data_IF_499824552930
#
_entry.id   IF_499824552930
#
_cell.length_a   1.000
_cell.length_b   1.000
_cell.length_c   1.000
_cell.angle_alpha   90.00
_cell.angle_beta   90.00
_cell.angle_gamma   90.00
#
_symmetry.space_group_name_H-M   'P 1'
#
loop_
_entity.id
_entity.type
_entity.pdbx_description
1 polymer ?
#
# COMPACT_ATOMS: atom_id res chain seq x y z
N UNK A 1 35.52 -4.27 10.66
CA UNK A 1 35.54 -2.82 10.01
C UNK A 1 35.96 -2.75 8.50
N UNK A 2 34.88 -3.14 7.60
CA UNK A 2 35.14 -3.29 6.07
C UNK A 2 34.36 -1.87 5.47
N UNK A 3 35.22 -0.97 4.70
CA UNK A 3 34.51 0.02 4.13
C UNK A 3 33.23 0.26 3.01
N UNK A 4 32.60 0.32 4.00
CA UNK A 4 31.26 0.95 2.79
C UNK A 4 30.33 2.15 3.22
N UNK A 5 31.21 2.87 4.03
CA UNK A 5 30.54 4.48 4.32
C UNK A 5 30.33 5.23 3.00
N UNK A 6 29.67 4.27 2.42
CA UNK A 6 29.44 5.06 0.93
C UNK A 6 28.48 6.17 1.60
N UNK A 7 28.60 7.43 1.30
CA UNK A 7 27.52 8.52 1.80
C UNK A 7 26.00 8.14 0.64
N UNK A 8 25.33 7.58 1.55
CA UNK A 8 23.74 8.21 0.62
C UNK A 8 23.67 9.54 0.58
N UNK A 9 23.89 10.02 -0.20
CA UNK A 9 23.46 10.81 -0.30
C UNK A 9 21.89 11.96 -0.42
N UNK A 10 21.69 12.50 0.61
CA UNK A 10 20.79 12.93 0.81
C UNK A 10 19.51 13.01 0.01
N UNK A 11 18.65 12.53 -0.11
CA UNK A 11 17.34 12.30 -1.12
C UNK A 11 17.05 13.47 -1.39
N UNK A 12 16.73 13.70 -2.54
CA UNK A 12 15.95 15.11 -3.25
C UNK A 12 14.85 15.61 -2.77
N UNK A 13 14.68 16.43 -2.47
CA UNK A 13 13.47 16.99 -1.71
C UNK A 13 12.56 17.57 -2.89
N UNK A 14 11.25 17.45 -2.98
CA UNK A 14 9.78 17.99 -3.66
C UNK A 14 9.94 18.77 -2.87
N UNK A 15 9.08 20.36 -3.42
CA UNK A 15 8.72 21.51 -3.34
C UNK A 15 7.35 21.20 -2.40
N UNK A 16 7.13 19.89 -1.90
CA UNK A 16 5.98 20.14 -0.72
C UNK A 16 6.96 18.91 0.17
N UNK A 17 7.71 19.35 -0.16
CA UNK A 17 9.25 18.88 1.50
C UNK A 17 9.00 17.26 1.62
N UNK A 18 8.42 16.28 0.91
CA UNK A 18 8.46 15.17 0.49
C UNK A 18 10.15 14.44 0.23
N UNK A 19 10.87 13.62 0.86
CA UNK A 19 11.93 13.04 -0.25
C UNK A 19 11.41 12.32 -1.24
N UNK A 20 12.37 12.09 -2.17
CA UNK A 20 12.31 11.13 -3.31
C UNK A 20 13.76 10.04 -3.26
N UNK A 21 13.29 9.02 -3.03
CA UNK A 21 13.90 7.65 -3.26
C UNK A 21 13.62 7.26 -4.91
N UNK A 22 14.66 6.81 -5.48
CA UNK A 22 14.99 5.84 -6.45
C UNK A 22 15.70 4.77 -6.26
N UNK A 23 15.08 3.58 -7.24
CA UNK A 23 15.27 2.26 -6.91
C UNK A 23 15.94 1.42 -8.27
N UNK A 24 16.84 0.67 -8.30
CA UNK A 24 17.38 0.24 -8.92
C UNK A 24 16.62 -1.59 -8.92
N UNK A 25 16.72 -2.01 -9.86
CA UNK A 25 16.41 -3.81 -9.89
C UNK A 25 16.90 -4.87 -9.00
N UNK A 26 16.85 -5.00 -7.92
CA UNK A 26 17.65 -5.68 -6.46
C UNK A 26 18.04 -7.26 -8.06
N UNK A 27 19.42 -7.47 -7.42
CA UNK A 27 19.97 -8.65 -7.85
C UNK A 27 19.32 -9.82 -7.62
N UNK A 28 18.67 -10.43 -8.15
CA UNK A 28 17.69 -11.51 -7.26
C UNK A 28 18.74 -12.10 -5.62
N UNK A 29 18.09 -12.13 -5.04
CA UNK A 29 18.17 -12.20 -3.63
C UNK A 29 18.08 -13.49 -3.24
N UNK A 30 19.15 -14.60 -4.00
CA UNK A 30 18.92 -15.99 -3.61
C UNK A 30 18.19 -16.59 -2.72
N UNK A 31 16.75 -17.27 -3.26
CA UNK A 31 16.23 -17.60 -2.67
C UNK A 31 15.93 -17.75 -0.71
N UNK A 32 15.26 -17.52 0.30
CA UNK A 32 15.73 -17.44 1.26
C UNK A 32 14.35 -17.23 2.28
N UNK A 33 13.92 -18.07 3.34
CA UNK A 33 12.93 -18.36 3.83
C UNK A 33 12.48 -17.38 5.01
N UNK A 34 11.68 -16.82 4.71
CA UNK A 34 10.64 -15.58 5.63
C UNK A 34 11.53 -16.07 7.33
N UNK A 35 11.77 -15.43 8.17
CA UNK A 35 12.12 -15.16 9.75
C UNK A 35 11.31 -15.35 10.51
N UNK A 36 9.91 -14.54 10.04
CA UNK A 36 8.66 -15.48 10.55
C UNK A 36 7.23 -15.38 9.53
N UNK A 37 6.30 -16.34 10.02
CA UNK A 37 5.04 -16.15 9.00
C UNK A 37 4.15 -15.87 9.80
N UNK A 38 3.07 -15.43 9.46
CA UNK A 38 2.05 -14.29 10.48
C UNK A 38 2.09 -13.87 11.64
N UNK A 39 3.39 -13.52 12.08
CA UNK A 39 3.90 -12.97 13.20
C UNK A 39 2.22 -12.39 14.18
N UNK A 40 2.02 -11.35 13.28
CA UNK A 40 0.42 -10.26 14.02
C UNK A 40 -0.84 -10.88 12.82
N UNK A 41 -0.78 -12.14 12.32
CA UNK A 41 -1.96 -12.18 11.50
C UNK A 41 -3.20 -12.36 12.15
N UNK A 42 -3.02 -13.09 12.90
CA UNK A 42 -4.16 -13.15 13.79
C UNK A 42 -4.92 -11.97 14.76
N UNK A 43 -3.78 -11.17 15.16
CA UNK A 43 -4.41 -9.87 15.93
C UNK A 43 -4.75 -9.00 14.88
N UNK A 44 -4.39 -8.74 13.35
CA UNK A 44 -4.50 -8.03 12.56
C UNK A 44 -5.97 -8.67 12.09
N UNK A 45 -6.21 -9.98 12.09
CA UNK A 45 -7.11 -10.24 11.76
C UNK A 45 -8.39 -9.86 12.66
N UNK A 46 -8.26 -10.09 13.35
CA UNK A 46 -9.46 -9.95 14.26
C UNK A 46 -9.81 -8.38 14.47
N UNK A 47 -8.52 -7.35 14.70
CA UNK A 47 -9.17 -6.08 14.40
C UNK A 47 -9.86 -6.13 13.37
N UNK A 48 -9.68 -6.45 12.35
CA UNK A 48 -10.45 -5.95 10.84
C UNK A 48 -12.25 -6.65 10.98
N UNK A 49 -12.09 -7.83 11.29
CA UNK A 49 -13.25 -8.48 11.83
C UNK A 49 -13.94 -7.77 13.00
N UNK A 50 -13.58 -7.05 13.96
CA UNK A 50 -14.23 -6.18 15.01
C UNK A 50 -15.04 -4.59 14.50
N UNK A 51 -13.94 -4.06 13.18
CA UNK A 51 -14.22 -3.36 12.39
C UNK A 51 -15.60 -3.88 11.55
N UNK A 52 -15.53 -4.76 10.60
CA UNK A 52 -16.38 -5.25 9.75
C UNK A 52 -17.04 -6.55 9.98
N UNK A 53 -17.84 -6.41 11.15
CA UNK A 53 -18.34 -7.91 11.91
C UNK A 53 -19.13 -8.63 10.96
N UNK A 54 -19.47 -10.04 10.82
CA UNK A 54 -20.27 -10.64 10.40
C UNK A 54 -20.20 -10.91 8.40
N UNK A 55 -18.81 -10.89 8.14
CA UNK A 55 -18.55 -11.15 6.59
C UNK A 55 -18.09 -12.66 6.87
N UNK A 56 -18.17 -12.80 5.39
CA UNK A 56 -17.47 -14.52 5.25
C UNK A 56 -15.83 -13.62 4.97
N UNK A 57 -14.89 -14.28 4.87
CA UNK A 57 -14.01 -14.03 4.41
C UNK A 57 -12.96 -15.45 3.90
N UNK A 58 -12.11 -14.54 2.94
CA UNK A 58 -11.10 -15.85 2.29
C UNK A 58 -9.89 -15.00 1.86
N UNK A 59 -8.63 -16.20 2.02
CA UNK A 59 -7.19 -15.73 1.88
C UNK A 59 -6.39 -15.74 0.29
N UNK A 60 -6.00 -14.65 -0.41
CA UNK A 60 -5.25 -15.07 -1.63
C UNK A 60 -4.40 -15.15 -0.96
N UNK A 61 -3.60 -16.85 -0.61
CA UNK A 61 -2.03 -17.10 -0.51
C UNK A 61 -1.05 -17.03 -1.51
N UNK A 62 -0.11 -16.56 -0.95
CA UNK A 62 1.41 -16.24 -1.62
C UNK A 62 2.11 -17.51 -2.43
N UNK A 63 2.04 -17.96 -3.28
CA UNK A 63 2.39 -19.05 -4.13
C UNK A 63 3.81 -19.38 -3.90
N UNK A 64 4.63 -18.21 -3.65
CA UNK A 64 6.04 -18.06 -3.42
C UNK A 64 6.73 -17.11 -2.78
N UNK A 65 7.01 -17.60 -1.81
CA UNK A 65 7.65 -16.60 -0.54
C UNK A 65 8.73 -16.55 -0.89
N UNK A 66 9.97 -15.27 -1.53
CA UNK A 66 10.98 -14.92 -1.54
C UNK A 66 10.46 -13.74 -0.31
N UNK A 67 11.75 -13.87 1.20
CA UNK A 67 11.70 -12.68 2.50
C UNK A 67 10.52 -12.84 3.15
N UNK A 68 9.21 -12.30 2.51
CA UNK A 68 8.37 -12.47 3.18
C UNK A 68 6.90 -12.91 2.76
N UNK A 69 5.79 -13.73 3.30
CA UNK A 69 4.82 -14.54 3.51
C UNK A 69 3.67 -13.55 3.37
N UNK A 70 3.27 -12.91 2.51
CA UNK A 70 2.38 -11.66 2.10
C UNK A 70 0.85 -12.56 1.80
N UNK A 71 0.05 -12.37 2.47
CA UNK A 71 -1.26 -12.86 2.25
C UNK A 71 -1.92 -11.95 2.04
N UNK A 72 -3.19 -12.21 1.47
CA UNK A 72 -4.45 -10.91 0.86
C UNK A 72 -5.69 -11.09 1.61
N UNK A 73 -6.31 -11.19 2.48
CA UNK A 73 -7.43 -11.24 3.26
C UNK A 73 -8.42 -10.24 2.56
N UNK A 74 -9.62 -10.97 2.68
CA UNK A 74 -10.41 -10.87 1.52
C UNK A 74 -12.14 -11.02 2.84
N UNK A 75 -12.84 -9.70 2.85
CA UNK A 75 -14.15 -9.71 3.21
C UNK A 75 -14.65 -9.70 2.51
N UNK A 76 -15.56 -10.26 1.86
CA UNK A 76 -16.83 -10.46 1.06
C UNK A 76 -17.96 -9.22 1.56
N UNK A 77 -18.41 -8.54 0.48
CA UNK A 77 -19.74 -7.79 0.87
C UNK A 77 -20.33 -8.41 1.36
N UNK A 78 -21.83 -7.27 2.00
CA UNK A 78 -23.23 -7.88 2.51
C UNK A 78 -24.00 -6.80 2.21
N UNK A 79 -25.16 -7.34 2.02
CA UNK A 79 -26.58 -6.66 2.14
C UNK A 79 -26.36 -5.22 2.20
N UNK A 80 -25.81 -4.77 3.75
CA UNK A 80 -25.87 -3.68 4.19
C UNK A 80 -24.30 -2.80 3.47
N UNK A 81 -23.51 -3.61 3.51
CA UNK A 81 -22.33 -2.84 3.03
C UNK A 81 -21.66 -3.54 1.60
N UNK A 82 -22.55 -3.01 0.51
CA UNK A 82 -21.75 -3.47 -0.68
C UNK A 82 -20.16 -3.91 -1.50
N UNK A 83 -19.28 -3.46 -0.51
CA UNK A 83 -17.80 -3.48 -1.07
C UNK A 83 -17.55 -4.77 -0.28
N UNK A 84 -16.32 -5.14 -0.86
CA UNK A 84 -14.48 -5.78 -0.40
C UNK A 84 -13.93 -5.11 0.66
N UNK A 85 -13.57 -5.57 1.45
CA UNK A 85 -12.29 -4.82 2.21
C UNK A 85 -11.08 -6.27 2.15
N UNK A 86 -10.18 -5.59 1.54
CA UNK A 86 -8.59 -6.28 1.49
C UNK A 86 -7.54 -5.44 2.25
N UNK A 87 -7.30 -6.56 2.93
CA UNK A 87 -6.38 -6.44 3.75
C UNK A 87 -4.86 -6.91 3.85
N UNK A 88 -3.79 -6.68 3.75
CA UNK A 88 -2.38 -7.69 3.97
C UNK A 88 -2.25 -8.01 5.15
N UNK A 89 -1.52 -9.30 5.15
CA UNK A 89 -0.84 -10.10 6.37
C UNK A 89 0.79 -10.30 5.92
N UNK A 90 1.34 -10.21 6.98
CA UNK A 90 2.80 -10.62 6.69
C UNK A 90 3.26 -9.78 6.07
N UNK A 91 3.21 -8.25 5.67
CA UNK A 91 3.73 -7.18 5.53
C UNK A 91 4.93 -6.74 7.22
N UNK A 92 4.02 -6.84 7.63
CA UNK A 92 4.61 -6.46 9.16
C UNK A 92 5.61 -7.75 9.89
N UNK A 93 5.89 -9.18 9.62
CA UNK A 93 6.61 -9.85 10.18
C UNK A 93 7.90 -10.04 9.94
N UNK A 94 8.53 -8.77 9.05
CA UNK A 94 9.86 -7.85 9.07
C UNK A 94 9.79 -6.56 9.29
N UNK A 95 11.00 -5.90 9.90
CA UNK A 95 10.73 -4.85 9.81
C UNK A 95 11.21 -3.79 8.89
N UNK A 96 10.54 -2.65 8.39
CA UNK A 96 10.65 -2.12 6.91
C UNK A 96 11.94 -1.33 7.38
N UNK A 97 13.24 -0.95 6.66
CA UNK A 97 14.11 -0.35 6.45
C UNK A 97 13.81 1.48 6.22
N UNK A 98 13.54 1.58 7.79
CA UNK A 98 13.51 3.28 7.68
C UNK A 98 14.87 4.21 7.38
N UNK A 99 14.76 5.27 6.74
CA UNK A 99 16.43 6.41 6.73
C UNK A 99 16.74 6.33 8.26
N UNK A 100 18.23 6.88 7.75
CA UNK A 100 18.36 7.10 9.32
C UNK A 100 18.11 8.19 9.85
N UNK A 101 17.85 9.40 9.17
CA UNK A 101 16.98 10.44 10.00
C UNK A 101 15.65 9.91 10.57
N UNK A 102 15.25 8.68 10.85
CA UNK A 102 13.90 7.83 11.22
C UNK A 102 14.37 6.96 12.05
N UNK A 103 15.60 6.48 12.22
CA UNK A 103 16.27 5.55 12.79
C UNK A 103 15.76 4.66 14.36
N UNK A 104 15.12 5.79 14.73
CA UNK A 104 14.53 5.86 16.25
C UNK A 104 13.18 5.59 15.90
N UNK A 105 12.42 5.64 15.34
CA UNK A 105 10.94 5.91 15.11
C UNK A 105 10.55 3.99 14.97
N UNK A 106 10.43 3.43 15.75
CA UNK A 106 10.20 2.19 16.22
C UNK A 106 8.59 1.78 15.75
N UNK A 107 7.94 3.29 16.08
CA UNK A 107 6.32 2.83 15.62
C UNK A 107 6.02 3.47 14.24
N UNK A 108 7.15 3.04 13.09
CA UNK A 108 7.23 3.55 11.89
C UNK A 108 7.60 1.90 10.91
N UNK A 109 8.36 1.22 11.76
CA UNK A 109 8.61 0.04 11.37
C UNK A 109 7.41 -1.17 10.52
N UNK A 110 6.22 -1.04 11.33
CA UNK A 110 5.48 -2.36 10.86
C UNK A 110 4.47 -1.71 10.27
N UNK A 111 3.49 -1.96 9.44
CA UNK A 111 2.54 -1.82 8.39
C UNK A 111 2.10 -2.84 7.78
N UNK A 112 0.46 -2.79 7.52
CA UNK A 112 0.13 -3.59 6.56
C UNK A 112 -0.90 -2.51 5.84
N UNK A 113 -1.13 -3.04 4.82
CA UNK A 113 -2.11 -2.19 3.56
C UNK A 113 -3.78 -2.75 3.61
N UNK A 114 -4.73 -1.83 3.27
CA UNK A 114 -6.01 -2.06 2.88
C UNK A 114 -6.53 -1.54 1.60
N UNK A 115 -7.28 -1.65 0.77
CA UNK A 115 -7.68 -0.98 0.09
C UNK A 115 -9.76 -1.83 0.33
N UNK A 116 -10.67 -0.78 -0.82
CA UNK A 116 -11.86 -1.57 -0.37
C UNK A 116 -12.38 -1.31 -2.03
N UNK A 117 -12.79 -2.69 -2.37
CA UNK A 117 -13.42 -2.68 -3.62
C UNK A 117 -15.09 -2.60 -3.97
N UNK A 118 -15.78 -2.24 -4.77
CA UNK A 118 -17.35 -2.28 -5.34
C UNK A 118 -17.53 -3.71 -4.93
N UNK A 119 -18.22 -3.99 -4.20
CA UNK A 119 -19.03 -5.33 -3.95
C UNK A 119 -19.30 -5.88 -5.46
N UNK A 120 -19.69 -5.34 -6.46
CA UNK A 120 -19.45 -6.44 -8.11
C UNK A 120 -18.24 -6.08 -8.37
N UNK A 121 -17.20 -6.20 -7.96
CA UNK A 121 -15.98 -6.97 -8.30
C UNK A 121 -15.50 -7.99 -8.05
N UNK A 122 -14.94 -8.72 -9.41
CA UNK A 122 -15.22 -10.37 -9.52
C UNK A 122 -13.42 -10.28 -8.81
N UNK A 123 -13.33 -10.90 -7.39
CA UNK A 123 -12.20 -11.81 -7.14
C UNK A 123 -12.54 -13.23 -6.88
N UNK A 124 -13.20 -14.21 -7.85
CA UNK A 124 -13.29 -15.20 -8.29
C UNK A 124 -13.99 -15.60 -6.87
N UNK A 125 -13.17 -17.03 -6.32
CA UNK A 125 -13.76 -18.00 -5.14
C UNK A 125 -12.53 -18.27 -4.11
N UNK A 126 -13.05 -18.88 -3.31
CA UNK A 126 -11.57 -19.76 -2.60
C UNK A 126 -11.22 -20.61 -3.24
N UNK A 127 -9.57 -20.72 -3.15
CA UNK A 127 -8.81 -21.43 -3.89
C UNK A 127 -8.88 -20.94 -5.66
N UNK A 128 -9.29 -20.00 -6.32
CA UNK A 128 -8.98 -19.30 -7.39
C UNK A 128 -7.65 -19.28 -7.38
N UNK A 129 -6.88 -19.91 -8.46
CA UNK A 129 -5.08 -19.06 -8.91
C UNK A 129 -5.67 -17.72 -9.56
N UNK A 130 -4.05 -17.25 -9.01
CA UNK A 130 -4.13 -15.42 -9.84
C UNK A 130 -4.19 -16.01 -11.17
N UNK A 131 -3.74 -16.87 -11.55
CA UNK A 131 -3.36 -17.28 -13.21
C UNK A 131 -4.93 -17.51 -14.10
N UNK A 132 -6.04 -17.82 -13.01
CA UNK A 132 -7.53 -17.75 -13.36
C UNK A 132 -8.29 -16.75 -13.48
N UNK A 133 -7.82 -15.55 -12.95
CA UNK A 133 -8.53 -14.27 -13.07
C UNK A 133 -7.68 -13.44 -14.10
N UNK A 134 -8.84 -12.61 -14.96
CA UNK A 134 -8.56 -11.72 -15.74
C UNK A 134 -7.86 -10.23 -15.06
N UNK A 135 -6.84 -9.58 -15.86
CA UNK A 135 -6.00 -8.80 -15.51
C UNK A 135 -7.00 -7.44 -14.80
N UNK A 136 -8.16 -7.18 -15.89
CA UNK A 136 -8.55 -6.31 -14.89
C UNK A 136 -9.56 -6.70 -13.57
N UNK A 137 -9.97 -7.71 -13.13
CA UNK A 137 -10.05 -8.07 -11.86
C UNK A 137 -9.03 -8.24 -10.81
N UNK A 138 -7.68 -8.54 -11.34
CA UNK A 138 -6.45 -9.70 -9.99
C UNK A 138 -5.78 -7.58 -10.06
N UNK A 139 -5.40 -7.11 -10.99
CA UNK A 139 -4.63 -5.79 -10.72
C UNK A 139 -4.36 -5.12 -9.61
N UNK A 140 -5.81 -4.67 -8.62
CA UNK A 140 -5.38 -4.27 -7.39
C UNK A 140 -5.07 -5.65 -5.71
N UNK A 141 -4.77 -6.62 -6.39
CA UNK A 141 -4.53 -7.87 -6.02
C UNK A 141 -3.00 -7.93 -5.79
N UNK A 142 -2.80 -7.76 -7.26
CA UNK A 142 -1.22 -7.67 -7.47
C UNK A 142 -0.57 -6.28 -6.92
N UNK A 143 -0.91 -5.18 -6.95
CA UNK A 143 -0.71 -3.92 -6.69
C UNK A 143 -0.44 -3.96 -5.03
N UNK A 144 -1.82 -4.58 -4.31
CA UNK A 144 -0.87 -4.58 -2.65
C UNK A 144 0.33 -5.88 -2.60
N UNK A 145 0.10 -6.56 -3.28
CA UNK A 145 1.60 -8.07 -3.22
C UNK A 145 2.47 -7.08 -3.68
N UNK A 146 2.45 -6.29 -4.18
CA UNK A 146 3.74 -5.88 -5.04
C UNK A 146 4.10 -4.66 -3.54
N UNK A 147 3.21 -3.53 -3.18
CA UNK A 147 3.48 -2.81 -2.08
C UNK A 147 3.79 -3.46 -0.75
N UNK A 148 2.84 -4.50 -0.35
CA UNK A 148 3.44 -5.24 0.71
C UNK A 148 4.94 -5.74 0.45
N UNK A 149 5.45 -6.19 -0.47
CA UNK A 149 6.89 -6.64 -0.93
C UNK A 149 7.58 -5.78 -0.78
N UNK A 150 7.87 -4.63 -1.74
CA UNK A 150 8.80 -3.12 -1.30
C UNK A 150 9.47 -2.80 -0.40
N UNK A 151 9.01 -2.74 0.52
CA UNK A 151 9.76 -2.37 1.63
C UNK A 151 10.87 -2.98 1.91
N UNK A 152 10.72 -4.76 1.98
CA UNK A 152 11.21 -5.47 1.84
C UNK A 152 12.82 -6.08 0.86
N UNK A 153 12.07 -6.07 -0.26
CA UNK A 153 12.95 -5.85 -1.82
C UNK A 153 13.66 -5.05 -1.93
N UNK A 154 13.49 -3.68 -1.65
CA UNK A 154 14.56 -2.55 -1.84
C UNK A 154 15.14 -1.20 -0.53
N UNK A 155 14.94 -2.46 0.63
CA UNK A 155 15.21 -2.12 1.44
C UNK A 155 14.82 -0.70 2.01
N UNK A 156 13.76 -0.24 2.07
CA UNK A 156 13.26 1.19 2.28
C UNK A 156 11.66 0.70 2.95
N UNK A 157 11.14 1.77 3.20
CA UNK A 157 10.00 1.68 4.18
C UNK A 157 7.98 2.43 3.34
N UNK A 158 7.33 1.81 3.73
CA UNK A 158 6.51 2.80 3.43
C UNK A 158 5.27 3.57 4.77
N UNK A 159 4.96 4.61 4.42
CA UNK A 159 4.71 5.56 5.12
C UNK A 159 3.16 6.47 4.63
N UNK A 160 2.46 7.11 5.36
CA UNK A 160 1.76 8.01 5.09
C UNK A 160 2.31 9.04 4.23
N UNK A 161 1.03 9.51 3.01
CA UNK A 161 1.74 10.44 2.68
C UNK A 161 3.16 10.03 1.28
N UNK A 162 3.29 8.91 1.52
CA UNK A 162 3.96 7.91 0.21
C UNK A 162 3.30 7.93 -1.18
N UNK A 163 4.46 8.20 -2.29
CA UNK A 163 3.58 7.82 -3.37
C UNK A 163 4.23 6.70 -4.20
N UNK A 164 4.21 5.75 -4.88
CA UNK A 164 4.70 5.09 -5.55
C UNK A 164 4.24 5.14 -7.21
N UNK A 165 4.78 5.98 -7.68
CA UNK A 165 4.15 5.73 -9.11
C UNK A 165 4.44 4.38 -10.45
N UNK A 166 4.00 4.13 -11.21
CA UNK A 166 3.95 3.01 -11.71
C UNK A 166 5.11 3.27 -13.00
N UNK A 167 6.13 3.36 -12.73
CA UNK A 167 7.00 3.61 -13.68
C UNK A 167 7.69 5.16 -13.96
N UNK A 168 8.35 5.31 -14.70
CA UNK A 168 8.59 6.97 -14.73
C UNK A 168 7.44 7.38 -15.64
N UNK A 169 7.33 7.07 -16.23
CA UNK A 169 6.06 7.88 -16.92
C UNK A 169 4.48 7.69 -16.93
N UNK A 170 4.24 6.89 -15.27
CA UNK A 170 2.87 6.77 -14.51
C UNK A 170 2.22 6.14 -16.01
N UNK A 171 2.52 5.07 -16.05
CA UNK A 171 2.12 4.17 -16.53
C UNK A 171 0.90 3.62 -16.13
N UNK A 172 -0.68 3.52 -16.69
CA UNK A 172 -1.66 2.57 -16.21
C UNK A 172 -1.72 1.81 -15.15
N UNK A 173 -2.06 1.64 -14.26
CA UNK A 173 -1.47 0.08 -13.04
C UNK A 173 -2.28 -1.01 -14.01
N UNK A 174 -3.60 -0.98 -14.75
CA UNK A 174 -3.88 -1.88 -15.84
C UNK A 174 -4.60 -1.19 -17.00
N UNK A 175 -4.98 -2.05 -17.93
CA UNK A 175 -5.32 -1.34 -19.21
C UNK A 175 -6.85 -0.99 -19.29
N UNK A 176 -7.06 0.12 -19.39
CA UNK A 176 -8.79 1.26 -19.14
C UNK A 176 -8.93 1.63 -17.92
N UNK A 177 -7.49 2.10 -17.00
CA UNK A 177 -7.74 2.15 -15.31
C UNK A 177 -6.87 3.87 -15.63
N UNK A 178 -7.21 4.53 -15.69
CA UNK A 178 -6.60 6.30 -15.38
C UNK A 178 -5.40 6.28 -14.23
N UNK A 179 -5.58 5.24 -13.49
CA UNK A 179 -4.20 5.79 -12.37
C UNK A 179 -2.97 5.05 -12.56
N UNK A 180 -2.20 6.28 -13.09
CA UNK A 180 -0.62 5.81 -12.54
C UNK A 180 0.52 5.65 -11.96
N UNK A 181 -0.03 5.21 -10.59
CA UNK A 181 0.63 5.21 -9.29
C UNK A 181 -0.71 4.80 -8.72
N UNK A 182 -0.12 4.77 -6.63
CA UNK A 182 -0.49 5.07 -5.98
C UNK A 182 -0.21 6.22 -4.82
N UNK A 183 -0.90 6.65 -4.04
CA UNK A 183 -0.89 7.14 -2.65
C UNK A 183 -1.46 6.70 -1.87
N UNK A 184 -0.73 6.70 -0.61
CA UNK A 184 -0.89 6.09 0.50
C UNK A 184 -1.12 6.99 1.73
N UNK A 185 -2.14 6.66 2.39
CA UNK A 185 -3.17 7.37 3.46
C UNK A 185 -3.38 6.24 4.63
N UNK A 186 -4.09 7.20 5.61
CA UNK A 186 -5.02 6.42 6.26
C UNK A 186 -6.54 7.18 6.02
N UNK A 187 -7.48 6.39 6.52
CA UNK A 187 -8.62 6.58 6.45
C UNK A 187 -9.31 6.87 7.97
N UNK A 188 -10.48 7.81 8.48
CA UNK A 188 -11.15 7.24 9.54
C UNK A 188 -11.19 8.45 10.54
N UNK A 189 -12.12 9.28 10.85
CA UNK A 189 -11.69 9.97 11.73
C UNK A 189 -11.83 9.11 13.71
N UNK A 190 -11.85 8.19 13.57
CA UNK A 190 -11.13 7.68 14.95
C UNK A 190 -10.66 6.84 14.69
N UNK A 191 -9.15 6.44 13.63
CA UNK A 191 -8.08 6.13 13.86
C UNK A 191 -7.97 4.66 13.88
N UNK A 192 -8.74 3.86 14.31
CA UNK A 192 -9.23 2.28 14.00
C UNK A 192 -8.64 1.93 12.75
N UNK A 193 -8.95 2.75 11.54
CA UNK A 193 -8.11 2.11 9.92
C UNK A 193 -6.92 3.07 10.33
N UNK A 194 -6.11 3.13 11.25
CA UNK A 194 -4.92 3.95 11.28
C UNK A 194 -3.65 2.71 11.73
N UNK A 195 -4.29 1.98 11.93
CA UNK A 195 -3.15 0.44 12.94
C UNK A 195 -3.78 -0.04 14.16
N UNK A 196 -3.17 -0.78 15.15
CA UNK A 196 -3.39 -1.36 16.35
C UNK A 196 -1.62 -1.52 17.18
N UNK A 197 -2.05 -1.53 18.34
CA UNK A 197 -0.77 -1.74 18.65
C UNK A 197 -0.80 -3.88 19.73
N UNK A 198 -0.06 -4.32 18.75
CA UNK A 198 -0.07 -5.55 18.96
C UNK A 198 0.60 -6.08 20.25
N UNK A 199 -0.12 -7.13 21.05
CA UNK A 199 0.57 -7.74 22.46
C UNK A 199 1.83 -7.38 23.23
N UNK A 200 3.17 -7.91 22.46
CA UNK A 200 4.40 -7.34 22.60
C UNK A 200 4.60 -6.29 22.30
N UNK A 201 3.90 -5.15 22.01
CA UNK A 201 3.69 -3.58 22.37
C UNK A 201 4.33 -3.46 21.37
N UNK A 202 4.49 -3.70 19.69
CA UNK A 202 4.81 -3.08 18.56
C UNK A 202 3.79 -2.49 18.11
N UNK A 203 3.74 -1.23 17.45
CA UNK A 203 2.78 -0.66 16.82
C UNK A 203 3.30 -0.98 15.55
N UNK A 204 1.66 -1.49 14.32
CA UNK A 204 1.33 -2.10 13.72
C UNK A 204 0.95 -0.62 12.85
N UNK A 205 0.75 0.11 11.66
CA UNK A 205 -0.04 0.56 10.73
C UNK A 205 -0.58 0.45 10.04
N UNK A 206 -1.75 0.95 9.84
CA UNK A 206 -2.85 1.04 8.13
C UNK A 206 -2.40 1.74 7.42
N UNK A 207 -1.94 1.43 6.42
CA UNK A 207 -2.22 2.30 5.29
C UNK A 207 -3.76 1.90 3.85
N UNK A 208 -4.49 2.85 3.91
CA UNK A 208 -5.19 2.99 2.91
C UNK A 208 -4.21 2.45 1.16
N UNK A 209 -4.44 2.01 0.17
CA UNK A 209 -3.59 2.22 -0.98
C UNK A 209 -4.71 3.07 -1.69
N UNK A 210 -4.53 3.90 -2.20
CA UNK A 210 -4.93 5.23 -3.29
C UNK A 210 -4.47 5.16 -4.48
N UNK A 211 -5.01 4.33 -5.53
CA UNK A 211 -4.63 4.26 -6.96
C UNK A 211 -5.04 5.96 -7.30
N UNK A 212 -4.47 6.62 -7.71
CA UNK A 212 -3.96 7.88 -8.33
C UNK A 212 -3.29 8.24 -9.71
N UNK A 213 -4.02 10.04 -10.15
CA UNK A 213 -3.60 9.71 -10.99
C UNK A 213 -2.30 10.28 -11.57
N UNK A 214 -1.59 10.42 -12.50
CA UNK A 214 -0.39 11.37 -12.13
C UNK A 214 -0.60 12.80 -11.81
N UNK A 215 -1.18 13.41 -12.09
CA UNK A 215 -1.33 15.26 -11.77
C UNK A 215 -2.14 15.11 -9.94
N UNK A 216 -2.54 14.08 -9.36
CA UNK A 216 -3.03 13.97 -8.17
C UNK A 216 -1.33 13.82 -7.48
N UNK A 217 -0.77 12.79 -7.94
CA UNK A 217 0.97 12.46 -7.10
C UNK A 217 1.57 13.68 -7.46
N UNK A 218 1.69 14.20 -8.63
CA UNK A 218 2.81 15.61 -8.55
C UNK A 218 1.92 16.50 -8.28
N UNK A 219 0.40 16.91 -7.95
CA UNK A 219 0.08 17.90 -6.97
C UNK A 219 0.87 17.85 -5.93
N UNK A 220 0.86 16.26 -4.99
CA UNK A 220 1.06 16.21 -3.63
C UNK A 220 2.75 16.20 -4.02
N UNK A 221 3.51 16.00 -4.88
CA UNK A 221 4.65 16.30 -4.82
C UNK A 221 5.16 17.96 -4.74
N UNK A 222 4.24 18.62 -5.35
CA UNK A 222 4.30 20.23 -5.21
C UNK A 222 3.83 20.25 -3.61
N UNK A 223 2.57 19.87 -3.01
CA UNK A 223 1.95 21.19 -2.35
C UNK A 223 1.91 20.40 -1.17
N UNK A 224 2.39 18.83 -0.73
CA UNK A 224 2.38 18.15 0.29
C UNK A 224 1.03 17.51 0.30
N UNK A 225 1.30 16.18 1.15
CA UNK A 225 0.20 15.16 1.57
C UNK A 225 -1.08 16.03 2.32
N UNK A 226 -0.40 16.97 3.07
CA UNK A 226 -1.81 17.53 3.46
C UNK A 226 -2.53 18.70 2.62
N UNK A 227 -1.78 18.89 1.61
CA UNK A 227 -2.27 20.21 0.40
C UNK A 227 -2.93 19.03 -0.63
N UNK A 228 -2.85 17.52 -0.99
CA UNK A 228 -3.75 16.60 -1.25
C UNK A 228 -4.91 15.93 -0.80
N UNK A 229 -4.42 15.93 0.51
CA UNK A 229 -5.81 15.40 1.66
C UNK A 229 -6.73 16.66 1.48
N UNK A 230 -6.48 18.04 1.48
CA UNK A 230 -7.66 18.95 1.04
C UNK A 230 -8.65 18.42 0.37
N UNK A 231 -7.67 18.29 -1.20
CA UNK A 231 -8.33 18.11 -2.28
C UNK A 231 -9.48 17.10 -2.15
N UNK A 232 -8.75 15.94 -1.89
CA UNK A 232 -9.44 14.74 -1.54
C UNK A 232 -10.48 14.68 -0.96
N UNK A 233 -10.55 15.48 0.53
CA UNK A 233 -11.71 16.25 1.07
C UNK A 233 -13.18 16.52 0.90
N UNK A 234 -12.03 17.51 -0.12
CA UNK A 234 -13.17 18.71 -0.71
C UNK A 234 -13.80 18.09 -2.08
N UNK A 235 -13.34 17.76 -2.67
CA UNK A 235 -13.58 16.76 -3.63
C UNK A 235 -14.22 15.37 -3.55
N UNK A 236 -14.09 14.66 -2.13
CA UNK A 236 -15.14 13.86 -1.70
C UNK A 236 -14.43 12.59 -2.62
N UNK A 237 -13.17 11.99 -2.31
CA UNK A 237 -12.66 10.97 -3.04
C UNK A 237 -13.29 9.99 -2.05
N UNK A 238 -13.96 8.98 -3.29
CA UNK A 238 -14.54 7.95 -3.04
C UNK A 238 -13.57 7.23 -2.08
N UNK A 239 -14.00 6.26 -0.82
CA UNK A 239 -13.34 5.64 -0.06
C UNK A 239 -13.52 3.98 -0.72
N UNK A 240 -14.47 3.59 -1.84
CA UNK A 240 -14.39 1.98 -2.42
C UNK A 240 -13.66 2.51 -3.52
N UNK A 241 -12.80 1.71 -3.60
CA UNK A 241 -12.40 2.17 -5.22
C UNK A 241 -13.36 2.05 -6.51
N UNK A 242 -13.49 3.23 -7.34
CA UNK A 242 -14.31 4.11 -8.41
C UNK A 242 -13.03 4.20 -9.65
N UNK A 243 -13.07 2.81 -10.45
CA UNK A 243 -12.19 3.14 -11.77
C UNK A 243 -12.39 3.85 -12.05
N UNK A 244 -13.78 4.87 -12.57
CA UNK A 244 -14.35 5.75 -13.48
C UNK A 244 -14.30 7.08 -12.54
N UNK A 245 -13.81 7.06 -11.33
CA UNK A 245 -13.72 8.34 -10.91
C UNK A 245 -12.92 9.31 -11.92
N UNK A 246 -13.44 10.79 -11.60
CA UNK A 246 -13.04 11.73 -12.23
C UNK A 246 -11.31 12.21 -11.37
N UNK A 247 -10.18 12.72 -12.45
CA UNK A 247 -9.24 12.75 -11.77
C UNK A 247 -9.42 14.47 -10.98
N UNK A 248 -8.84 14.24 -9.61
CA UNK A 248 -9.69 15.36 -8.81
C UNK A 248 -8.09 16.56 -9.06
N UNK A 249 -7.12 16.53 -9.34
CA UNK A 249 -6.30 17.59 -10.16
C UNK A 249 -6.07 17.76 -11.42
N UNK A 250 -6.94 17.47 -12.11
CA UNK A 250 -6.45 17.54 -13.86
C UNK A 250 -6.27 18.72 -14.66
N UNK A 251 -6.21 19.89 -13.85
CA UNK A 251 -5.36 21.18 -13.99
C UNK A 251 -3.92 21.47 -13.70
N UNK A 252 -3.96 20.64 -12.90
CA UNK A 252 -2.31 20.31 -12.48
C UNK A 252 -1.39 20.04 -13.83
N UNK A 253 -0.24 20.94 -14.24
CA UNK A 253 0.55 20.99 -15.31
C UNK A 253 1.78 20.16 -15.04
N UNK A 254 2.37 20.72 -13.55
CA UNK A 254 3.95 20.35 -13.56
C UNK A 254 4.35 19.06 -13.41
N UNK A 255 5.60 18.47 -13.87
CA UNK A 255 6.08 17.65 -13.88
C UNK A 255 7.40 17.28 -13.33
N UNK A 256 7.06 17.03 -11.90
CA UNK A 256 8.41 17.39 -10.69
C UNK A 256 9.45 16.22 -10.33
N UNK A 257 8.73 14.63 -10.79
CA UNK A 257 9.48 13.47 -10.96
C UNK A 257 10.61 13.70 -11.97
N UNK A 258 11.52 13.63 -11.85
CA UNK A 258 12.58 13.30 -12.82
C UNK A 258 13.79 13.31 -12.03
#
# INVERSE_FOLDING_TARGET
MGFLDKFRKKPRVTPGGSPIYRYETPEEPGWRPPESVGAYAEEITEHFEALFPGRESFVFHELISDLVHIDINIMRPTEKQDFYVLYTTGMSDLPMTLPDELSDREDLKYAELYLFLPGSWDLGKEFSLSSDMPESSYWPVRMLKFLARFPHEYETWLGWGHTVPNGPEYTPLCDGVGFGGVVLSWTGEDNRLGGLNAEDGRKINFYSVIPAYKEEIEYKLKYGMEGLDKVFCEKQLPMILDIHRPNLCPDFKEVLDQ
#
